data_IF_338425141094
#
_entry.id   IF_338425141094
#
_cell.length_a   1.000
_cell.length_b   1.000
_cell.length_c   1.000
_cell.angle_alpha   90.00
_cell.angle_beta   90.00
_cell.angle_gamma   90.00
#
_symmetry.space_group_name_H-M   'P 1'
#
loop_
_entity.id
_entity.type
_entity.pdbx_description
1 polymer ?
#
# COMPACT_ATOMS: atom_id res chain seq x y z
N UNK A 1 -8.07 13.63 -0.59
CA UNK A 1 -8.03 13.08 -1.79
C UNK A 1 -6.10 13.45 -1.80
N UNK A 2 -5.80 14.70 -1.34
CA UNK A 2 -4.19 14.96 -1.73
C UNK A 2 -3.59 14.83 -0.62
N UNK A 3 -4.16 14.60 0.83
CA UNK A 3 -2.92 13.72 1.44
C UNK A 3 -2.62 12.46 1.14
N UNK A 4 -3.93 11.49 0.80
CA UNK A 4 -3.37 10.24 0.08
C UNK A 4 -2.38 10.08 -1.13
N UNK A 5 -3.05 10.93 -2.01
CA UNK A 5 -1.34 11.40 -2.97
C UNK A 5 -0.24 11.52 -2.71
N UNK A 6 -0.32 12.81 -1.58
CA UNK A 6 1.30 12.62 -0.86
C UNK A 6 2.16 11.75 -0.21
N UNK A 7 1.13 10.53 0.34
CA UNK A 7 1.54 9.75 0.92
C UNK A 7 2.06 8.27 0.07
N UNK A 8 1.41 8.13 -0.92
CA UNK A 8 1.68 7.79 -2.22
C UNK A 8 2.72 7.80 -2.53
N UNK A 9 2.73 9.25 -3.06
CA UNK A 9 3.87 9.96 -3.88
C UNK A 9 5.44 10.03 -3.02
N UNK A 10 5.29 9.88 -0.90
CA UNK A 10 6.44 9.26 -0.48
C UNK A 10 6.65 8.02 -0.39
N UNK A 11 5.61 7.01 -0.59
CA UNK A 11 5.93 5.54 -0.62
C UNK A 11 6.87 5.23 -1.80
N UNK A 12 6.70 5.82 -3.24
CA UNK A 12 7.09 5.38 -4.80
C UNK A 12 8.76 6.39 -4.29
N UNK A 13 8.75 7.32 -3.63
CA UNK A 13 10.33 8.06 -3.44
C UNK A 13 11.35 7.14 -2.65
N UNK A 14 10.97 6.73 -1.47
CA UNK A 14 11.17 5.76 -1.11
C UNK A 14 11.30 4.37 -1.54
N UNK A 15 10.36 3.64 -2.31
CA UNK A 15 11.07 2.46 -2.59
C UNK A 15 11.78 2.40 -4.03
N UNK A 16 12.10 3.80 -4.86
CA UNK A 16 12.79 3.96 -5.81
C UNK A 16 13.78 4.30 -5.21
N UNK A 17 14.41 4.67 -3.83
CA UNK A 17 15.49 5.10 -3.20
C UNK A 17 16.28 3.77 -2.17
N UNK A 18 15.41 2.91 -2.57
CA UNK A 18 15.93 1.51 -1.87
C UNK A 18 17.17 1.02 -2.82
N UNK A 19 17.40 1.49 -4.02
CA UNK A 19 18.51 0.84 -4.72
C UNK A 19 20.00 1.24 -4.92
N UNK A 20 20.34 2.92 -4.03
CA UNK A 20 21.45 3.63 -3.11
C UNK A 20 21.45 3.87 -2.31
N UNK A 21 20.39 3.53 -1.13
CA UNK A 21 21.04 4.22 0.40
C UNK A 21 20.93 3.03 1.48
N UNK A 22 21.93 2.49 2.23
CA UNK A 22 21.62 1.68 3.60
C UNK A 22 21.63 3.22 4.29
N UNK A 23 20.73 3.61 4.55
CA UNK A 23 20.59 4.92 5.17
C UNK A 23 19.82 4.65 6.37
N UNK A 24 19.88 4.52 7.33
CA UNK A 24 20.16 4.81 8.70
C UNK A 24 18.65 5.51 9.28
N UNK A 25 17.75 4.66 10.00
CA UNK A 25 16.96 5.88 11.01
C UNK A 25 17.61 5.89 12.05
N UNK A 26 18.30 7.30 12.14
CA UNK A 26 18.34 7.44 13.49
C UNK A 26 16.58 8.34 13.80
N UNK A 27 16.38 7.54 14.75
CA UNK A 27 14.76 8.09 15.50
C UNK A 27 15.37 8.34 16.43
N UNK A 28 15.48 10.34 16.11
CA UNK A 28 15.24 11.14 16.87
C UNK A 28 14.20 11.21 18.05
N UNK A 29 14.37 10.57 19.28
CA UNK A 29 13.54 10.44 20.20
C UNK A 29 13.43 12.42 20.91
N UNK A 30 12.54 12.64 20.34
CA UNK A 30 12.24 14.09 20.87
C UNK A 30 10.29 13.80 21.00
N UNK A 31 9.76 14.15 22.09
CA UNK A 31 8.45 14.20 22.92
C UNK A 31 7.60 14.49 21.98
N UNK A 32 6.46 13.64 21.81
CA UNK A 32 4.89 13.86 21.07
C UNK A 32 4.90 15.17 20.98
N UNK A 33 5.50 15.44 19.90
CA UNK A 33 4.80 16.77 19.00
C UNK A 33 3.45 16.14 18.59
N UNK A 34 1.88 17.01 18.55
CA UNK A 34 0.92 16.57 18.15
C UNK A 34 1.16 16.17 16.47
N UNK A 35 0.68 15.05 16.32
CA UNK A 35 0.89 14.29 15.41
C UNK A 35 0.65 15.28 13.91
N UNK A 36 1.82 15.78 13.32
CA UNK A 36 1.76 16.49 12.51
C UNK A 36 1.78 15.63 11.03
N UNK A 37 1.00 15.52 9.79
CA UNK A 37 0.90 14.82 9.00
C UNK A 37 2.23 15.12 8.44
N UNK A 38 2.93 14.25 8.63
CA UNK A 38 4.30 13.90 7.60
C UNK A 38 4.25 12.52 6.59
N UNK A 39 4.41 12.81 5.56
CA UNK A 39 3.57 11.54 4.36
C UNK A 39 4.67 10.40 4.34
N UNK A 40 5.95 11.07 4.98
CA UNK A 40 7.64 10.19 4.70
C UNK A 40 7.21 9.21 5.46
N UNK A 41 6.50 9.44 7.34
CA UNK A 41 6.30 8.52 8.36
C UNK A 41 4.90 7.84 7.93
N UNK A 42 4.12 8.53 7.40
CA UNK A 42 2.99 7.34 6.99
C UNK A 42 3.49 6.26 6.08
N UNK A 43 4.20 6.92 4.99
CA UNK A 43 4.71 6.13 4.30
C UNK A 43 5.09 4.69 4.33
N UNK A 44 6.57 4.79 5.52
CA UNK A 44 6.95 4.07 5.86
C UNK A 44 5.95 2.97 6.98
N UNK A 45 5.12 3.65 7.58
CA UNK A 45 4.11 2.57 8.74
C UNK A 45 3.02 1.91 7.39
N UNK A 46 2.58 1.91 6.05
CA UNK A 46 2.44 1.69 4.90
C UNK A 46 2.99 0.43 4.44
N UNK A 47 3.99 1.01 4.12
CA UNK A 47 5.28 -0.01 3.79
C UNK A 47 5.40 -1.49 4.29
N UNK A 48 5.30 -0.78 5.87
CA UNK A 48 5.79 -2.05 7.05
C UNK A 48 4.20 -2.72 6.98
N UNK A 49 2.84 -2.24 6.50
CA UNK A 49 1.77 -2.86 6.58
C UNK A 49 1.48 -4.07 5.45
N UNK A 50 2.44 -3.13 4.35
CA UNK A 50 2.88 -4.29 2.91
C UNK A 50 3.70 -5.71 3.36
N UNK A 51 4.72 -5.17 3.86
CA UNK A 51 5.56 -6.00 4.13
C UNK A 51 5.12 -7.83 5.13
N UNK A 52 4.10 -7.39 6.26
CA UNK A 52 3.08 -8.03 6.65
C UNK A 52 2.15 -8.94 5.90
N UNK A 53 2.24 -8.68 4.49
CA UNK A 53 0.92 -9.11 4.13
C UNK A 53 1.68 -10.41 3.09
N UNK A 54 1.62 -11.65 3.54
CA UNK A 54 2.08 -12.72 3.22
C UNK A 54 1.61 -13.51 2.18
N UNK A 55 0.88 -12.91 1.33
CA UNK A 55 0.28 -13.51 0.01
C UNK A 55 1.47 -14.23 -1.00
N UNK A 56 1.18 -15.28 -1.33
CA UNK A 56 1.99 -15.59 -2.01
C UNK A 56 1.30 -15.18 -3.95
N UNK A 57 1.75 -14.34 -4.47
CA UNK A 57 1.30 -13.76 -5.59
C UNK A 57 1.63 -15.06 -7.03
N UNK A 58 2.55 -15.55 -6.71
CA UNK A 58 2.65 -16.86 -7.90
C UNK A 58 1.81 -17.86 -7.33
N UNK A 59 1.44 -18.14 -6.23
CA UNK A 59 0.33 -19.22 -6.15
C UNK A 59 -0.89 -19.08 -6.36
N UNK A 60 -1.23 -17.53 -6.07
CA UNK A 60 -3.14 -16.81 -6.06
C UNK A 60 -2.86 -16.85 -7.69
N UNK A 61 -4.01 -18.22 -8.32
CA UNK A 61 -4.91 -17.76 -8.97
C UNK A 61 -5.77 -16.92 -9.03
N UNK A 62 -5.44 -15.73 -10.37
CA UNK A 62 -6.83 -14.83 -10.29
C UNK A 62 -6.23 -14.43 -11.91
N UNK A 63 -6.77 -14.38 -12.58
CA UNK A 63 -7.00 -13.79 -13.92
C UNK A 63 -6.51 -12.39 -13.95
N UNK A 64 -7.05 -11.33 -12.92
CA UNK A 64 -6.80 -10.14 -13.01
C UNK A 64 -5.15 -9.85 -12.52
N UNK A 65 -5.16 -10.61 -11.49
CA UNK A 65 -3.46 -10.60 -11.49
C UNK A 65 -2.86 -10.64 -12.11
N UNK A 66 -2.87 -12.45 -12.88
CA UNK A 66 -2.38 -12.50 -14.20
C UNK A 66 -1.94 -11.38 -15.31
N UNK A 67 -3.29 -10.49 -15.14
CA UNK A 67 -3.42 -9.33 -16.43
C UNK A 67 -1.72 -8.31 -15.57
N UNK A 68 -2.14 -8.18 -14.39
CA UNK A 68 -1.63 -7.05 -13.75
C UNK A 68 0.08 -7.11 -14.12
N UNK A 69 0.09 -8.57 -13.43
CA UNK A 69 2.17 -9.30 -13.97
C UNK A 69 2.62 -9.08 -15.43
N UNK A 70 1.98 -9.08 -16.02
CA UNK A 70 1.93 -8.63 -17.10
C UNK A 70 2.09 -7.11 -17.43
N UNK A 71 1.87 -6.06 -16.56
CA UNK A 71 1.31 -4.94 -16.53
C UNK A 71 0.75 -4.16 -17.07
N UNK A 72 -0.65 -4.71 -17.17
CA UNK A 72 -1.95 -4.04 -17.17
C UNK A 72 -2.14 -3.89 -16.42
N UNK A 73 -1.91 -2.23 -15.66
CA UNK A 73 -2.24 -1.92 -14.36
C UNK A 73 -3.72 -1.18 -14.35
N UNK A 74 -4.82 -1.33 -15.53
CA UNK A 74 -6.05 -0.99 -15.45
C UNK A 74 -6.87 -2.02 -14.82
N UNK A 75 -6.15 -3.49 -14.33
CA UNK A 75 -6.73 -4.69 -13.43
C UNK A 75 -6.26 -4.15 -12.29
N UNK A 76 -5.67 -3.13 -11.31
CA UNK A 76 -4.68 -3.27 -10.67
C UNK A 76 -5.76 -3.46 -9.13
N UNK A 77 -6.93 -2.15 -9.53
CA UNK A 77 -8.03 -2.46 -8.37
C UNK A 77 -8.64 -3.73 -8.25
N UNK A 78 -9.22 -3.74 -9.20
CA UNK A 78 -9.42 -5.80 -9.67
C UNK A 78 -8.83 -6.78 -8.58
N UNK A 79 -7.73 -6.70 -9.04
CA UNK A 79 -6.36 -7.60 -8.51
C UNK A 79 -6.23 -7.23 -6.90
N UNK A 80 -6.20 -6.72 -6.42
CA UNK A 80 -6.21 -6.30 -4.80
C UNK A 80 -7.39 -6.00 -4.33
N UNK A 81 -9.03 -5.48 -5.02
CA UNK A 81 -10.15 -6.53 -4.28
C UNK A 81 -10.41 -7.40 -3.94
N UNK A 82 -9.66 -8.22 -5.33
CA UNK A 82 -10.14 -10.52 -5.17
C UNK A 82 -8.88 -10.52 -4.06
N UNK A 83 -7.55 -10.27 -3.75
CA UNK A 83 -6.60 -10.78 -3.26
C UNK A 83 -7.03 -10.37 -2.15
N UNK A 84 -7.51 -8.62 -1.45
CA UNK A 84 -7.81 -8.81 0.11
C UNK A 84 -9.10 -9.11 0.46
N UNK A 85 -10.27 -9.61 0.15
CA UNK A 85 -11.10 -10.94 0.30
C UNK A 85 -10.63 -12.07 0.48
N UNK A 86 -9.92 -12.37 -0.55
CA UNK A 86 -9.35 -14.26 0.12
C UNK A 86 -8.63 -13.71 1.12
N UNK A 87 -7.51 -12.99 1.07
CA UNK A 87 -7.18 -12.80 2.49
C UNK A 87 -7.46 -12.91 4.08
N UNK A 88 -8.39 -11.93 3.54
CA UNK A 88 -9.62 -11.54 4.72
C UNK A 88 -10.17 -12.85 5.36
N UNK A 89 -10.85 -13.76 4.39
CA UNK A 89 -11.60 -15.13 4.39
C UNK A 89 -10.87 -15.98 5.36
N UNK A 90 -9.25 -15.92 5.11
CA UNK A 90 -8.29 -16.73 5.22
C UNK A 90 -7.91 -16.27 7.16
N UNK A 91 -8.25 -15.34 7.36
CA UNK A 91 -7.46 -14.57 8.36
C UNK A 91 -8.88 -13.67 9.43
N UNK A 92 -9.40 -14.65 10.13
CA UNK A 92 -10.53 -14.03 10.15
C UNK A 92 -10.30 -12.89 11.53
N UNK A 93 -9.22 -12.55 11.85
CA UNK A 93 -9.02 -11.34 12.48
C UNK A 93 -8.51 -10.05 11.92
N UNK A 94 -8.02 -10.33 10.41
CA UNK A 94 -8.06 -8.75 9.37
C UNK A 94 -9.49 -8.55 8.66
N UNK A 95 -9.45 -7.55 9.01
CA UNK A 95 -10.96 -6.76 8.28
C UNK A 95 -10.44 -6.78 6.75
N UNK A 96 -11.27 -6.64 6.01
CA UNK A 96 -11.32 -6.03 4.40
C UNK A 96 -10.38 -5.13 4.16
N UNK A 97 -10.78 -4.09 4.89
CA UNK A 97 -9.96 -2.66 4.84
C UNK A 97 -8.25 -2.74 5.07
N UNK A 98 -8.40 -3.16 5.86
CA UNK A 98 -6.96 -3.67 6.07
C UNK A 98 -6.24 -4.43 5.23
N UNK A 99 -6.74 -5.38 4.73
CA UNK A 99 -5.94 -6.46 4.03
C UNK A 99 -5.99 -5.80 3.17
N UNK A 100 -7.14 -4.59 2.03
CA UNK A 100 -6.97 -3.77 0.85
C UNK A 100 -5.64 -2.83 1.26
N UNK A 101 -5.15 -2.49 2.39
CA UNK A 101 -4.21 -1.59 2.41
C UNK A 101 -3.00 -2.75 2.49
N UNK A 102 -2.57 -3.45 3.13
CA UNK A 102 -1.49 -4.42 2.87
C UNK A 102 -1.14 -4.88 1.64
N UNK A 103 -2.37 -5.78 0.75
CA UNK A 103 -2.52 -6.24 -0.40
C UNK A 103 -1.92 -4.90 -1.39
N UNK A 104 -2.63 -4.24 -1.19
CA UNK A 104 -2.35 -2.63 -2.42
C UNK A 104 -1.32 -2.22 -2.71
N UNK A 105 -0.23 -2.07 -1.48
CA UNK A 105 1.48 -2.11 -0.95
C UNK A 105 2.39 -3.28 -1.56
N UNK A 106 2.26 -4.52 -1.13
CA UNK A 106 2.51 -5.40 -1.11
C UNK A 106 2.93 -5.79 -3.22
N UNK A 107 1.43 -5.77 -3.40
CA UNK A 107 1.39 -5.94 -5.28
C UNK A 107 1.70 -5.21 -5.92
N UNK A 108 2.15 -3.60 -5.50
CA UNK A 108 2.67 -2.83 -5.91
C UNK A 108 4.10 -3.39 -5.88
N UNK A 109 4.68 -3.17 -4.83
CA UNK A 109 5.63 -3.67 -4.52
C UNK A 109 6.25 -4.58 -5.43
N UNK A 110 5.82 -5.40 -5.35
CA UNK A 110 5.92 -6.53 -6.01
C UNK A 110 6.04 -6.63 -7.91
N UNK A 111 5.19 -5.46 -8.00
CA UNK A 111 5.14 -5.38 -9.94
C UNK A 111 6.56 -4.45 -9.93
N UNK A 112 6.56 -3.37 -9.21
CA UNK A 112 7.92 -2.78 -9.61
C UNK A 112 9.20 -3.53 -9.50
N UNK A 113 9.37 -4.44 -8.49
CA UNK A 113 10.63 -5.65 -8.59
C UNK A 113 9.96 -5.95 -10.18
N UNK A 114 9.26 -6.43 -10.39
CA UNK A 114 8.91 -7.74 -11.64
C UNK A 114 8.93 -6.77 -12.69
N UNK A 115 8.48 -6.19 -13.03
CA UNK A 115 8.17 -5.37 -14.24
C UNK A 115 8.38 -3.54 -14.02
N UNK A 116 9.71 -3.59 -14.09
CA UNK A 116 10.13 -1.89 -13.85
C UNK A 116 9.16 -0.97 -14.38
N UNK A 117 8.89 0.61 -13.92
CA UNK A 117 8.41 1.33 -15.03
C UNK A 117 6.98 1.13 -15.38
N UNK A 118 6.23 0.48 -15.63
CA UNK A 118 4.96 0.13 -15.26
C UNK A 118 3.97 0.98 -14.02
N UNK A 119 4.32 0.81 -13.09
CA UNK A 119 3.79 1.32 -11.97
C UNK A 119 4.14 2.72 -11.34
N UNK A 120 2.47 3.33 -11.28
CA UNK A 120 2.29 4.90 -10.99
C UNK A 120 2.11 5.19 -9.86
N UNK A 121 2.13 6.11 -8.95
CA UNK A 121 1.85 6.62 -7.68
C UNK A 121 0.68 7.06 -7.83
N UNK A 122 -0.37 7.44 -9.01
CA UNK A 122 -1.91 7.56 -9.59
C UNK A 122 -2.34 6.22 -9.66
N UNK A 123 -2.33 5.14 -9.74
CA UNK A 123 -2.83 4.27 -9.82
C UNK A 123 -3.05 3.77 -7.82
N UNK A 124 -2.35 3.70 -7.19
CA UNK A 124 -2.63 3.55 -5.79
C UNK A 124 -3.16 4.24 -5.34
N UNK A 125 -2.96 5.32 -5.73
CA UNK A 125 -4.12 6.72 -4.83
C UNK A 125 -5.32 6.57 -5.31
N UNK A 126 -5.75 6.72 -6.59
CA UNK A 126 -6.50 5.84 -7.15
C UNK A 126 -7.77 4.90 -6.95
N UNK A 127 -6.72 3.50 -6.51
CA UNK A 127 -7.51 2.66 -5.79
C UNK A 127 -7.93 2.54 -4.52
N UNK A 128 -7.02 3.50 -3.86
CA UNK A 128 -7.16 3.81 -2.12
C UNK A 128 -8.49 5.04 -2.32
N UNK A 129 -8.71 6.00 -3.14
CA UNK A 129 -9.76 6.62 -3.11
C UNK A 129 -10.58 6.34 -3.87
N UNK A 130 -10.62 5.35 -4.40
CA UNK A 130 -11.50 4.31 -5.12
C UNK A 130 -12.71 3.94 -4.59
N UNK A 131 -11.94 3.56 -3.09
CA UNK A 131 -12.99 1.99 -2.27
C UNK A 131 -13.38 2.98 -1.04
N UNK A 132 -14.78 3.61 -0.86
CA UNK A 132 -15.70 4.03 -0.01
C UNK A 132 -15.11 3.89 1.57
N UNK A 133 -14.93 2.07 1.58
CA UNK A 133 -15.20 1.66 2.26
C UNK A 133 -13.40 1.70 3.17
N UNK A 134 -12.85 1.70 2.17
CA UNK A 134 -11.14 1.71 3.18
C UNK A 134 -10.92 2.92 3.30
N UNK A 135 -11.57 4.16 2.64
CA UNK A 135 -11.59 5.76 2.78
C UNK A 135 -12.71 5.99 3.85
N UNK A 136 -13.24 5.32 4.35
CA UNK A 136 -14.08 5.77 5.43
C UNK A 136 -13.46 5.16 6.89
N UNK A 137 -12.98 3.59 6.78
CA UNK A 137 -11.94 2.99 7.73
C UNK A 137 -10.60 3.91 8.40
N UNK A 138 -10.20 4.74 6.67
CA UNK A 138 -8.52 5.71 7.27
C UNK A 138 -9.85 6.94 8.06
N UNK A 139 -10.69 7.65 8.19
CA UNK A 139 -11.25 8.13 8.49
C UNK A 139 -11.81 8.38 9.89
N UNK A 140 -11.90 6.53 9.90
CA UNK A 140 -12.36 6.27 11.32
C UNK A 140 -11.39 5.83 12.44
N UNK A 141 -10.08 5.59 11.73
CA UNK A 141 -8.97 5.65 12.23
C UNK A 141 -8.29 7.18 12.94
N UNK A 142 -8.81 7.92 12.45
CA UNK A 142 -8.23 9.27 12.83
C UNK A 142 -7.44 10.17 11.80
N UNK A 143 -7.71 9.67 10.09
CA UNK A 143 -7.01 9.59 9.08
C UNK A 143 -5.64 9.21 9.36
N UNK A 144 -5.02 9.37 7.81
CA UNK A 144 -3.58 8.75 7.96
C UNK A 144 -2.62 9.16 8.89
N UNK A 145 -2.74 9.95 9.73
CA UNK A 145 -1.61 10.00 10.74
C UNK A 145 -1.97 9.37 11.99
N UNK A 146 -3.18 8.99 12.33
CA UNK A 146 -3.40 7.42 13.24
C UNK A 146 -3.67 6.36 13.04
N UNK A 147 -3.63 5.92 11.83
CA UNK A 147 -3.46 5.07 10.88
C UNK A 147 -2.01 3.90 11.09
#
# INVERSE_FOLDING_TARGET
EEQTARVVEALFADLLEEDESDCRSLETDSGEAPASFDPAIIASRLRRMGDQCNLDFERASSEALAEVLKGKMEKFGAAVDNLSRSWSDQNPELVYERAFLCVSVKLLMHIAKKVPGVVRPSQLTQVINGNAQVRNYIEACGGWVRM
#
